data_IF_290501616436
#
_entry.id   IF_290501616436
#
_cell.length_a   1.000
_cell.length_b   1.000
_cell.length_c   1.000
_cell.angle_alpha   90.00
_cell.angle_beta   90.00
_cell.angle_gamma   90.00
#
_symmetry.space_group_name_H-M   'P 1'
#
loop_
_entity.id
_entity.type
_entity.pdbx_description
1 polymer ?
#
# COMPACT_ATOMS: atom_id res chain seq x y z
N UNK A 1 5.78 -8.94 9.29
CA UNK A 1 7.01 -8.24 8.40
C UNK A 1 7.16 -6.60 9.16
N UNK A 2 8.61 -6.23 8.46
CA UNK A 2 8.74 -5.06 8.98
C UNK A 2 7.70 -3.55 8.45
N UNK A 3 7.38 -4.41 7.35
CA UNK A 3 6.10 -3.11 6.89
C UNK A 3 4.99 -2.95 7.64
N UNK A 4 4.34 -4.07 8.65
CA UNK A 4 3.40 -3.99 9.69
C UNK A 4 3.76 -3.11 10.96
N UNK A 5 4.70 -2.49 11.08
CA UNK A 5 5.60 -1.72 12.28
C UNK A 5 5.48 -0.25 12.16
N UNK A 6 5.37 -0.08 10.76
CA UNK A 6 5.48 1.64 10.16
C UNK A 6 4.64 2.10 11.29
N UNK A 7 4.74 2.78 11.76
CA UNK A 7 3.82 4.64 12.44
C UNK A 7 3.13 5.63 11.52
N UNK A 8 3.92 5.42 10.65
CA UNK A 8 3.36 6.73 9.39
C UNK A 8 3.13 5.53 8.14
N UNK A 9 2.45 5.14 7.90
CA UNK A 9 1.78 4.00 7.03
C UNK A 9 1.67 4.99 5.73
N UNK A 10 1.45 6.27 5.54
CA UNK A 10 1.23 7.04 4.54
C UNK A 10 2.23 7.06 3.92
N UNK A 11 3.17 8.15 4.73
CA UNK A 11 4.23 8.79 4.12
C UNK A 11 5.76 8.28 3.80
N UNK A 12 5.69 7.09 4.51
CA UNK A 12 6.60 5.85 4.34
C UNK A 12 5.56 4.67 3.55
N UNK A 13 5.51 4.72 2.35
CA UNK A 13 4.55 3.80 1.62
C UNK A 13 4.78 2.37 1.12
N UNK A 14 4.24 2.22 2.18
CA UNK A 14 4.65 0.45 2.67
C UNK A 14 3.34 0.02 2.02
N UNK A 15 2.32 0.38 2.36
CA UNK A 15 0.75 0.28 0.84
C UNK A 15 1.80 -0.35 -0.07
N UNK A 16 2.60 0.32 -0.71
CA UNK A 16 3.25 -0.11 -1.92
C UNK A 16 4.35 -1.61 -1.95
N UNK A 17 4.29 -2.11 -1.01
CA UNK A 17 5.09 -3.25 -0.81
C UNK A 17 4.46 -4.84 -1.29
N UNK A 18 4.23 -5.45 -2.10
CA UNK A 18 3.40 -6.43 -2.25
C UNK A 18 4.18 -7.70 -2.73
N UNK A 19 3.79 -9.02 -2.27
CA UNK A 19 4.60 -10.21 -2.36
C UNK A 19 4.88 -10.79 -3.67
N UNK A 20 5.67 -11.26 -3.78
CA UNK A 20 6.74 -11.66 -5.25
C UNK A 20 5.94 -12.47 -5.83
N UNK A 21 4.55 -13.04 -5.84
CA UNK A 21 3.52 -12.98 -6.92
C UNK A 21 3.08 -12.56 -7.25
N UNK A 22 2.79 -11.05 -6.60
CA UNK A 22 1.77 -9.69 -7.12
C UNK A 22 1.24 -9.62 -6.34
N UNK A 23 0.59 -10.36 -5.52
CA UNK A 23 -0.61 -10.95 -4.04
C UNK A 23 -0.61 -9.16 -3.45
N UNK A 24 -1.44 -8.86 -2.81
CA UNK A 24 -1.54 -7.91 -1.45
C UNK A 24 -1.20 -8.84 -0.28
N UNK A 25 -0.07 -8.25 0.55
CA UNK A 25 0.05 -8.59 1.87
C UNK A 25 0.45 -7.67 2.54
N UNK A 26 0.08 -8.39 3.67
CA UNK A 26 0.58 -7.46 4.91
C UNK A 26 0.37 -5.66 4.91
N UNK A 27 -0.75 -5.45 5.41
CA UNK A 27 -1.12 -4.09 6.13
C UNK A 27 -1.30 -3.77 7.50
N UNK A 28 -0.72 -2.57 8.32
CA UNK A 28 -0.93 -2.69 9.43
C UNK A 28 -3.01 -2.10 9.26
N UNK A 29 -3.19 -0.80 8.48
CA UNK A 29 -4.39 -0.48 8.12
C UNK A 29 -5.18 -1.69 7.73
N UNK A 30 -4.80 -3.10 7.23
CA UNK A 30 -5.91 -3.93 6.53
C UNK A 30 -5.77 -4.26 5.04
N UNK A 31 -5.90 -4.86 4.31
CA UNK A 31 -5.75 -4.81 2.98
C UNK A 31 -6.55 -3.98 2.07
N UNK A 32 -7.56 -3.64 2.56
CA UNK A 32 -8.71 -2.77 1.82
C UNK A 32 -8.54 -1.52 2.01
N UNK A 33 -7.84 -0.95 2.86
CA UNK A 33 -6.97 0.55 3.01
C UNK A 33 -6.07 -0.52 1.98
N UNK A 34 -4.81 -1.17 2.07
CA UNK A 34 -3.69 -0.89 0.81
C UNK A 34 -4.52 -0.58 -0.25
N UNK A 35 -5.77 -1.44 -0.85
CA UNK A 35 -6.06 -1.65 -2.46
C UNK A 35 -6.77 0.26 -2.90
N UNK A 36 -7.27 0.41 -1.52
CA UNK A 36 -7.77 1.76 -1.98
C UNK A 36 -6.80 2.92 -1.89
N UNK A 37 -5.50 2.82 -1.32
CA UNK A 37 -4.08 3.62 -1.55
C UNK A 37 -3.68 3.67 -2.74
N UNK A 38 -3.29 2.15 -3.56
CA UNK A 38 -2.80 1.69 -4.70
C UNK A 38 -3.70 2.20 -5.73
N UNK A 39 -4.93 2.22 -5.83
CA UNK A 39 -6.27 2.22 -6.70
C UNK A 39 -5.93 4.07 -6.78
N UNK A 40 -5.79 4.95 -5.55
CA UNK A 40 -5.77 6.25 -5.09
C UNK A 40 -4.62 6.92 -6.39
N UNK A 41 -3.68 6.35 -6.38
CA UNK A 41 -2.35 6.19 -6.76
C UNK A 41 -2.13 6.18 -8.23
N UNK A 42 -2.69 5.11 -8.28
CA UNK A 42 -2.86 4.66 -10.49
C UNK A 42 -3.93 5.81 -11.11
N UNK A 43 -4.94 6.55 -10.12
CA UNK A 43 -5.83 7.60 -10.41
C UNK A 43 -5.12 8.91 -10.85
N UNK A 44 -4.13 9.19 -9.45
CA UNK A 44 -3.18 10.31 -9.83
C UNK A 44 -2.40 10.13 -10.95
N UNK A 45 -1.85 8.91 -11.28
CA UNK A 45 -1.64 8.80 -12.66
C UNK A 45 -1.65 8.98 -13.85
N UNK A 46 -3.27 9.16 -13.87
CA UNK A 46 -4.27 9.07 -14.96
C UNK A 46 -4.61 10.84 -15.23
N UNK A 47 -4.32 11.64 -14.45
CA UNK A 47 -4.74 13.21 -14.42
C UNK A 47 -3.81 13.93 -14.42
N UNK A 48 -2.37 13.56 -14.75
CA UNK A 48 -1.40 14.40 -15.43
C UNK A 48 -0.92 13.92 -16.97
#
# INVERSE_FOLDING_TARGET
GACNKNPIAIFIPCHRVVGTNGSLVGFAGGLSIKDFLLKLEDTQNHLF
#
